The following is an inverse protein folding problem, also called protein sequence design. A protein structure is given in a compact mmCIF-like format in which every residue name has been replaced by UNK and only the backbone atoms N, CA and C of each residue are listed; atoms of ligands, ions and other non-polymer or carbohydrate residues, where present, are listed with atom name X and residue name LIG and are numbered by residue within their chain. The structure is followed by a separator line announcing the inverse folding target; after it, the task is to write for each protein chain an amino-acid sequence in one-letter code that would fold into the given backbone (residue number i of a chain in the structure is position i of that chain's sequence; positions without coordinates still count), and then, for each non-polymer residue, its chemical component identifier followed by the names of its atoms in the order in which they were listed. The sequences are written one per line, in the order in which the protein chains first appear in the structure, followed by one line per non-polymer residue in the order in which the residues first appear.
data_IF_603415879244
#
_entry.id   IF_603415879244
#
_cell.length_a   1.000
_cell.length_b   1.000
_cell.length_c   1.000
_cell.angle_alpha   90.00
_cell.angle_beta   90.00
_cell.angle_gamma   90.00
#
_symmetry.space_group_name_H-M   'P 1'
#
loop_
_entity.id
_entity.type
_entity.pdbx_description
1 polymer ?
#
# COMPACT_ATOMS: atom_id res chain seq x y z
N UNK A 1 1.07 38.48 -20.14
CA UNK A 1 -0.26 39.02 -19.35
C UNK A 1 -0.50 37.79 -18.39
N UNK A 2 -0.47 36.44 -18.69
CA UNK A 2 -1.31 35.91 -17.52
C UNK A 2 0.06 35.22 -16.80
N UNK A 3 0.81 34.87 -17.06
CA UNK A 3 2.65 34.58 -16.94
C UNK A 3 3.02 35.34 -15.77
N UNK A 4 3.30 36.84 -16.47
CA UNK A 4 3.80 38.23 -15.22
C UNK A 4 2.90 38.19 -14.38
N UNK A 5 1.31 37.97 -14.62
CA UNK A 5 0.40 38.56 -13.14
C UNK A 5 0.73 36.91 -12.17
N UNK A 6 1.00 35.83 -12.43
CA UNK A 6 0.87 34.68 -11.64
C UNK A 6 2.23 35.15 -10.78
N UNK A 7 3.64 35.12 -11.60
CA UNK A 7 4.45 35.45 -11.55
C UNK A 7 4.94 36.35 -10.06
N UNK A 8 4.07 37.49 -10.51
CA UNK A 8 4.11 38.67 -9.26
C UNK A 8 3.40 38.30 -8.60
N UNK A 9 1.93 37.65 -8.39
CA UNK A 9 1.33 37.23 -7.21
C UNK A 9 2.02 35.74 -6.27
N UNK A 10 2.63 35.15 -6.70
CA UNK A 10 3.35 34.03 -5.84
C UNK A 10 4.68 34.70 -5.46
N UNK A 11 5.36 35.95 -6.20
CA UNK A 11 6.44 36.54 -5.81
C UNK A 11 6.41 37.71 -5.22
N UNK A 12 5.19 37.70 -4.86
CA UNK A 12 4.73 39.41 -3.81
C UNK A 12 5.83 39.48 -2.91
N UNK A 13 5.80 38.87 -1.85
CA UNK A 13 6.98 38.98 -0.63
C UNK A 13 7.42 37.89 -0.50
N UNK A 14 8.61 38.03 -0.20
CA UNK A 14 10.00 36.78 0.07
C UNK A 14 9.80 36.03 0.57
N UNK A 15 8.77 36.17 1.28
CA UNK A 15 8.68 34.99 2.50
C UNK A 15 7.30 34.18 1.93
N UNK A 16 6.72 34.84 0.90
CA UNK A 16 5.09 34.20 0.61
C UNK A 16 5.52 32.79 0.01
N UNK A 17 6.10 32.42 -0.70
CA UNK A 17 6.63 31.29 -1.51
C UNK A 17 7.04 30.10 -0.32
N UNK A 18 7.97 30.76 0.57
CA UNK A 18 8.48 29.84 1.32
C UNK A 18 7.67 29.35 2.60
N UNK A 19 6.40 30.02 2.97
CA UNK A 19 4.95 29.65 3.78
C UNK A 19 4.26 28.80 2.55
N UNK A 20 4.22 28.90 1.61
CA UNK A 20 3.34 27.97 0.55
C UNK A 20 3.46 26.86 1.01
N UNK A 21 5.01 26.63 0.65
CA UNK A 21 6.00 24.73 1.02
C UNK A 21 5.33 24.92 2.18
N UNK A 22 5.26 25.43 3.02
CA UNK A 22 5.22 25.04 4.53
C UNK A 22 3.80 24.31 4.62
N UNK A 23 2.69 25.31 4.12
CA UNK A 23 1.17 25.16 4.18
C UNK A 23 0.74 23.56 3.25
N UNK A 24 1.67 23.57 2.05
CA UNK A 24 1.51 22.34 0.98
C UNK A 24 1.90 21.13 1.64
N UNK A 25 3.04 21.72 2.66
CA UNK A 25 3.56 20.32 3.29
C UNK A 25 2.92 19.83 4.03
N UNK A 26 1.78 20.46 5.34
CA UNK A 26 1.21 20.17 6.53
C UNK A 26 0.07 19.65 5.45
N UNK A 27 -0.80 20.55 4.55
CA UNK A 27 -1.96 19.77 3.96
C UNK A 27 -1.09 18.44 3.30
N UNK A 28 0.12 18.10 2.19
CA UNK A 28 0.34 16.68 1.77
C UNK A 28 0.51 15.44 3.15
N UNK A 29 1.22 15.84 4.10
CA UNK A 29 1.39 14.92 5.27
C UNK A 29 0.02 14.52 5.40
N UNK A 30 -1.21 15.83 5.79
CA UNK A 30 -2.70 14.53 6.10
C UNK A 30 -3.33 14.64 5.01
N UNK A 31 -3.33 14.54 3.58
CA UNK A 31 -3.91 13.59 2.68
C UNK A 31 -2.81 12.78 2.66
N UNK A 32 -1.95 12.34 3.27
CA UNK A 32 -1.53 10.98 3.02
C UNK A 32 -1.97 9.86 4.15
N UNK A 33 -2.21 10.42 5.40
CA UNK A 33 -3.28 9.63 5.89
C UNK A 33 -5.05 9.91 5.66
N UNK A 34 -5.17 10.73 4.79
CA UNK A 34 -7.34 10.62 4.51
C UNK A 34 -7.18 9.68 3.15
N UNK A 35 -6.05 10.24 2.31
CA UNK A 35 -6.25 9.61 1.04
C UNK A 35 -5.50 7.61 0.98
N UNK A 36 -6.29 6.57 -0.12
CA UNK A 36 -6.00 5.28 -0.45
C UNK A 36 -4.41 5.26 0.03
N UNK A 37 -3.67 3.87 0.38
CA UNK A 37 -2.57 4.18 0.79
C UNK A 37 -1.93 3.49 -1.11
N UNK A 38 -1.19 4.10 -1.51
CA UNK A 38 -0.79 3.74 -2.99
C UNK A 38 0.35 4.28 -3.29
N UNK A 39 1.15 3.52 -4.08
CA UNK A 39 2.84 4.00 -3.69
C UNK A 39 2.39 5.55 -4.68
N UNK A 40 1.75 5.64 -5.77
CA UNK A 40 1.57 7.21 -6.10
C UNK A 40 1.17 8.22 -5.28
N UNK A 41 0.32 7.98 -4.54
CA UNK A 41 -0.27 8.50 -3.65
C UNK A 41 1.24 9.27 -2.16
N UNK A 42 1.86 8.17 -1.97
CA UNK A 42 2.77 8.17 -1.05
C UNK A 42 3.91 9.29 -1.94
N UNK A 43 4.47 8.70 -2.84
CA UNK A 43 5.46 9.30 -3.62
C UNK A 43 5.41 10.77 -4.30
N UNK A 44 3.89 11.04 -4.81
CA UNK A 44 3.31 12.30 -5.04
C UNK A 44 3.12 13.35 -3.78
N UNK A 45 2.62 13.11 -2.96
CA UNK A 45 2.12 14.08 -1.85
C UNK A 45 3.62 14.17 -1.16
N UNK A 46 4.65 13.57 -1.35
CA UNK A 46 5.73 13.31 -0.29
C UNK A 46 7.32 14.67 -0.75
N UNK A 47 6.60 14.79 -2.69
CA UNK A 47 7.45 15.14 -3.45
C UNK A 47 7.63 16.36 -3.20
N UNK A 48 6.17 16.87 -3.50
CA UNK A 48 5.64 18.09 -3.89
C UNK A 48 6.21 19.08 -3.17
N UNK A 49 5.93 19.24 -1.74
CA UNK A 49 6.21 20.55 -0.41
C UNK A 49 7.59 20.83 -1.07
N UNK A 50 8.50 19.71 -1.24
CA UNK A 50 10.01 19.90 -1.36
C UNK A 50 10.18 20.24 -2.77
N UNK A 51 9.75 20.15 -4.14
CA UNK A 51 9.34 20.83 -5.39
C UNK A 51 9.04 22.09 -4.77
N UNK A 52 8.21 22.68 -4.22
CA UNK A 52 7.74 23.99 -3.60
C UNK A 52 8.90 24.97 -2.97
N UNK A 53 9.45 23.82 -2.23
CA UNK A 53 10.30 24.61 -1.45
C UNK A 53 11.88 25.05 -2.22
N UNK A 54 11.88 24.36 -2.51
CA UNK A 54 13.31 24.08 -4.36
C UNK A 54 12.70 25.36 -5.44
N UNK A 55 11.84 25.58 -5.68
CA UNK A 55 11.03 26.51 -6.41
C UNK A 55 11.28 28.13 -5.75
N UNK A 56 10.82 28.14 -4.49
CA UNK A 56 10.84 29.41 -3.67
C UNK A 56 12.21 29.62 -3.33
N UNK A 57 13.34 28.81 -3.34
CA UNK A 57 14.96 28.93 -3.17
C UNK A 57 15.46 29.65 -4.56
N UNK A 58 14.89 28.89 -5.91
CA UNK A 58 15.65 29.47 -7.18
C UNK A 58 14.78 31.14 -7.17
N UNK A 59 13.50 31.35 -6.77
CA UNK A 59 12.67 32.50 -6.81
C UNK A 59 13.99 33.39 -5.90
N UNK A 60 14.21 33.22 -4.89
CA UNK A 60 15.32 33.30 -3.51
C UNK A 60 16.34 34.25 -5.04
N UNK A 61 17.34 33.26 -5.61
CA UNK A 61 18.46 33.23 -5.94
C UNK A 61 17.93 34.61 -7.15
N UNK A 62 16.77 34.22 -8.18
CA UNK A 62 16.62 35.48 -9.56
C UNK A 62 16.18 36.48 -8.56
N UNK A 63 15.70 36.73 -7.51
CA UNK A 63 15.33 38.39 -6.65
C UNK A 63 16.42 39.40 -6.50
N UNK A 64 17.67 38.14 -6.31
CA UNK A 64 19.07 39.04 -5.51
C UNK A 64 19.47 39.64 -6.96
N UNK A 65 19.17 39.50 -7.97
CA UNK A 65 19.66 39.87 -9.38
C UNK A 65 19.06 41.37 -9.58
N UNK A 66 17.97 41.58 -8.96
CA UNK A 66 16.85 42.38 -8.59
C UNK A 66 17.35 43.69 -8.23
N UNK A 67 17.50 44.68 -8.97
CA UNK A 67 17.66 45.99 -8.16
C UNK A 67 17.13 46.25 -6.39
N UNK A 68 17.58 46.59 -5.50
CA UNK A 68 17.11 46.71 -4.05
C UNK A 68 16.63 45.54 -3.63
N UNK A 69 16.55 44.24 -3.98
CA UNK A 69 16.10 43.58 -3.65
C UNK A 69 16.60 42.34 -2.85
N UNK A 70 18.41 42.57 -3.22
CA UNK A 70 19.62 41.64 -3.01
C UNK A 70 19.47 41.27 -1.58
N UNK A 71 18.78 42.00 -0.32
CA UNK A 71 18.60 41.42 1.11
C UNK A 71 17.10 40.38 1.01
N UNK A 72 16.39 40.62 0.64
CA UNK A 72 15.16 39.89 0.63
C UNK A 72 15.45 38.52 -0.53
N UNK A 73 16.03 38.58 -1.54
CA UNK A 73 15.79 37.15 -2.38
C UNK A 73 17.65 36.66 -1.22
N UNK A 74 18.07 37.13 -0.26
CA UNK A 74 19.09 36.19 0.71
C UNK A 74 18.31 35.58 1.68
N UNK A 75 17.06 36.61 2.25
CA UNK A 75 16.61 36.32 3.33
C UNK A 75 15.33 35.10 2.50
N UNK A 76 14.50 35.08 1.84
CA UNK A 76 13.57 33.88 1.11
C UNK A 76 14.86 33.04 1.00
N UNK A 77 15.74 32.89 0.34
CA UNK A 77 17.21 31.34 0.09
C UNK A 77 17.12 30.96 1.45
N UNK A 78 17.11 31.78 2.45
CA UNK A 78 17.49 31.32 4.16
C UNK A 78 16.44 30.32 4.46
N UNK A 79 15.25 31.15 4.21
CA UNK A 79 14.07 30.95 5.24
C UNK A 79 13.47 29.71 4.08
N UNK A 80 13.52 29.11 2.86
CA UNK A 80 13.05 28.23 1.89
C UNK A 80 14.24 27.18 2.25
N UNK A 81 15.34 27.66 2.74
CA UNK A 81 16.14 26.16 3.21
C UNK A 81 16.18 25.57 4.95
N UNK A 82 15.30 26.48 5.80
CA UNK A 82 14.63 26.44 6.74
C UNK A 82 13.68 25.12 6.44
N UNK A 83 12.57 26.00 6.28
CA UNK A 83 11.40 25.02 5.39
C UNK A 83 11.51 23.99 4.75
N UNK A 84 12.70 23.59 3.87
CA UNK A 84 12.94 22.43 3.47
C UNK A 84 13.08 21.45 4.55
N UNK A 85 14.18 21.98 5.83
CA UNK A 85 14.39 21.07 6.68
C UNK A 85 13.28 20.95 7.58
N UNK A 86 12.42 22.04 8.38
CA UNK A 86 10.86 21.98 8.83
C UNK A 86 10.34 20.57 8.11
N UNK A 87 10.06 20.87 6.83
CA UNK A 87 9.49 19.96 6.36
C UNK A 87 10.09 18.20 6.20
N UNK A 88 11.06 18.76 6.28
CA UNK A 88 11.85 17.06 5.99
C UNK A 88 11.68 16.34 7.40
N UNK A 89 12.09 17.17 8.34
CA UNK A 89 12.13 16.72 10.10
C UNK A 89 10.12 16.01 10.13
N UNK A 90 9.20 17.10 10.05
CA UNK A 90 7.85 16.37 10.06
C UNK A 90 7.93 15.10 9.52
N UNK A 91 8.42 14.78 8.02
CA UNK A 91 8.13 13.58 6.84
C UNK A 91 9.42 12.38 8.06
N UNK A 92 10.33 12.70 8.35
CA UNK A 92 11.07 11.96 9.21
C UNK A 92 10.90 11.14 10.07
N UNK A 93 10.80 12.56 11.37
CA UNK A 93 10.39 11.94 12.83
C UNK A 93 8.93 11.95 13.00
N UNK A 94 7.80 12.18 12.55
CA UNK A 94 6.68 12.33 12.45
C UNK A 94 6.04 11.59 10.92
N UNK A 95 6.44 10.64 10.65
CA UNK A 95 6.13 10.20 9.16
C UNK A 95 4.56 10.06 9.48
N UNK A 96 3.53 9.67 8.09
CA UNK A 96 2.51 9.94 8.31
C UNK A 96 2.16 8.38 8.49
N UNK A 97 1.67 7.52 10.08
CA UNK A 97 1.67 6.35 9.70
C UNK A 97 0.76 5.93 9.18
N UNK A 98 0.87 4.50 8.79
CA UNK A 98 0.30 3.87 8.24
C UNK A 98 -1.40 3.52 9.92
N UNK A 99 -2.92 3.71 8.87
CA UNK A 99 -3.61 3.27 10.26
C UNK A 99 -3.62 1.88 10.84
N UNK A 100 -3.23 1.24 9.84
CA UNK A 100 -2.68 -0.28 10.50
C UNK A 100 -1.98 0.05 12.06
N UNK A 101 -2.04 -0.96 12.85
CA UNK A 101 -1.22 -0.97 13.64
C UNK A 101 -0.76 -2.32 14.48
N UNK A 102 0.49 -2.00 14.98
CA UNK A 102 1.61 -3.41 15.78
C UNK A 102 0.36 -4.43 15.91
N UNK A 103 0.09 -5.78 15.87
CA UNK A 103 -0.33 -6.71 16.54
C UNK A 103 -0.12 -6.90 17.99
N UNK A 104 -0.73 -6.73 19.24
CA UNK A 104 -0.74 -7.36 20.01
C UNK A 104 -1.77 -8.45 20.65
N UNK A 105 -2.19 -9.18 19.64
CA UNK A 105 -3.48 -10.22 20.25
C UNK A 105 -4.23 -9.39 20.94
N UNK A 106 -4.46 -7.90 20.17
CA UNK A 106 -5.01 -7.12 20.78
C UNK A 106 -6.53 -7.04 19.82
N UNK A 107 -6.21 -7.66 18.61
CA UNK A 107 -7.79 -7.36 17.34
C UNK A 107 -8.94 -7.89 17.96
N UNK A 108 -9.38 -6.75 18.61
CA UNK A 108 -10.96 -7.56 19.23
C UNK A 108 -11.76 -7.04 17.86
N UNK A 109 -11.91 -8.21 17.40
CA UNK A 109 -12.91 -7.75 15.96
C UNK A 109 -14.16 -7.57 16.41
N UNK A 110 -14.84 -6.45 15.82
CA UNK A 110 -16.23 -5.74 16.58
C UNK A 110 -17.80 -7.09 16.06
N UNK A 111 -16.93 -8.23 15.30
CA UNK A 111 -17.60 -8.64 14.76
C UNK A 111 -17.50 -10.15 15.36
N UNK A 112 -17.01 -10.68 16.13
CA UNK A 112 -16.48 -12.02 16.58
C UNK A 112 -15.73 -12.86 15.43
N UNK A 113 -15.74 -12.94 14.48
CA UNK A 113 -15.15 -13.58 13.57
C UNK A 113 -13.85 -14.33 13.90
N UNK A 114 -13.78 -15.58 13.57
CA UNK A 114 -12.14 -16.06 14.00
C UNK A 114 -11.21 -16.14 12.73
N UNK A 115 -9.96 -15.66 13.41
CA UNK A 115 -8.90 -15.45 12.21
C UNK A 115 -7.84 -16.71 12.13
N UNK A 116 -7.47 -17.41 11.31
CA UNK A 116 -5.95 -18.03 11.17
C UNK A 116 -4.24 -17.29 11.28
N UNK A 117 -3.44 -17.58 11.71
CA UNK A 117 -2.76 -16.96 11.09
C UNK A 117 -2.31 -17.45 9.91
N UNK A 118 -1.22 -16.89 9.16
CA UNK A 118 -0.23 -17.63 8.07
C UNK A 118 0.85 -18.28 8.60
N UNK A 119 0.56 -19.85 8.33
CA UNK A 119 1.73 -20.69 9.12
C UNK A 119 3.07 -20.55 8.22
N UNK A 120 3.96 -21.26 9.22
CA UNK A 120 5.14 -20.91 8.89
C UNK A 120 5.94 -21.94 7.87
N UNK A 121 6.65 -21.08 6.67
CA UNK A 121 7.73 -22.09 6.05
C UNK A 121 9.49 -21.92 6.48
N UNK A 122 9.46 -23.52 7.10
CA UNK A 122 10.41 -23.21 7.76
C UNK A 122 11.82 -23.68 6.56
N UNK A 123 12.65 -23.38 6.07
CA UNK A 123 13.38 -23.82 5.44
C UNK A 123 13.01 -25.04 4.19
N UNK A 124 11.77 -24.38 3.16
CA UNK A 124 10.99 -24.73 2.38
C UNK A 124 9.80 -26.37 2.68
N UNK A 125 9.91 -26.74 4.00
CA UNK A 125 9.26 -27.36 4.67
C UNK A 125 8.12 -26.38 5.27
N UNK A 126 6.96 -26.87 4.86
CA UNK A 126 5.23 -26.81 5.13
C UNK A 126 4.84 -27.38 6.52
N UNK A 127 4.07 -26.23 7.26
CA UNK A 127 3.49 -26.76 8.98
C UNK A 127 2.78 -28.38 8.28
N UNK A 128 2.83 -28.83 8.76
CA UNK A 128 2.10 -30.18 8.41
C UNK A 128 0.59 -30.19 9.47
N UNK A 129 -0.20 -29.60 7.84
CA UNK A 129 -2.22 -29.41 8.97
C UNK A 129 -3.29 -30.42 7.73
N UNK A 130 -3.78 -30.98 8.93
CA UNK A 130 -4.40 -31.58 8.21
C UNK A 130 -5.64 -31.31 7.93
N UNK A 131 -5.80 -31.23 6.20
CA UNK A 131 -7.07 -30.57 5.28
C UNK A 131 -7.77 -31.85 4.96
N UNK A 132 -9.17 -31.82 5.59
CA UNK A 132 -10.48 -32.73 5.74
C UNK A 132 -11.73 -32.30 4.26
N UNK A 133 -11.41 -31.01 3.84
CA UNK A 133 -12.68 -30.09 2.88
C UNK A 133 -11.91 -29.09 2.37
N UNK A 134 -12.63 -28.66 1.01
CA UNK A 134 -12.13 -27.63 0.28
C UNK A 134 -11.61 -26.30 1.33
N UNK A 135 -10.24 -26.09 1.26
CA UNK A 135 -10.03 -25.16 2.04
C UNK A 135 -8.21 -24.49 1.15
N UNK A 136 -8.26 -22.85 1.95
CA UNK A 136 -7.48 -22.61 1.74
C UNK A 136 -6.16 -22.36 2.96
N UNK A 137 -4.75 -22.81 2.42
CA UNK A 137 -3.40 -22.40 3.52
C UNK A 137 -2.90 -21.26 2.82
N UNK A 138 -2.40 -20.44 3.94
CA UNK A 138 -1.68 -19.44 3.42
C UNK A 138 -0.26 -19.35 5.21
N UNK A 139 1.09 -19.38 3.76
CA UNK A 139 2.19 -19.53 4.69
C UNK A 139 3.17 -18.14 4.76
N UNK A 140 3.73 -17.52 5.60
CA UNK A 140 4.96 -16.55 5.69
C UNK A 140 5.51 -17.06 5.13
N UNK A 141 6.46 -16.04 3.88
CA UNK A 141 7.32 -16.48 2.84
C UNK A 141 8.63 -15.09 3.17
N UNK A 142 9.45 -15.73 3.50
CA UNK A 142 10.65 -14.25 3.49
C UNK A 142 10.86 -12.88 3.22
N UNK A 143 9.81 -12.68 3.48
CA UNK A 143 9.80 -11.27 3.87
C UNK A 143 8.37 -10.54 4.42
N UNK A 144 7.99 -10.29 5.69
CA UNK A 144 7.02 -9.21 5.92
C UNK A 144 6.09 -8.96 4.40
N UNK A 145 4.53 -9.65 4.74
CA UNK A 145 3.69 -9.38 3.65
C UNK A 145 3.87 -9.97 2.28
N UNK A 146 4.79 -10.83 2.24
CA UNK A 146 4.82 -12.07 1.10
C UNK A 146 4.28 -13.00 1.50
N UNK A 147 3.67 -13.78 1.04
CA UNK A 147 3.13 -15.35 0.91
C UNK A 147 2.91 -15.92 0.43
N UNK A 148 3.15 -17.21 0.64
CA UNK A 148 2.99 -18.49 -0.02
C UNK A 148 1.29 -19.13 -0.05
N UNK A 149 0.48 -19.53 -0.75
CA UNK A 149 -0.39 -20.31 -0.24
C UNK A 149 -0.78 -21.69 -1.31
N UNK A 150 -1.30 -22.24 -0.22
CA UNK A 150 -2.26 -23.78 -1.09
C UNK A 150 -3.46 -23.59 -1.13
N UNK A 151 -4.00 -23.76 -2.13
CA UNK A 151 -5.75 -24.36 -2.54
C UNK A 151 -6.11 -25.62 -2.27
N UNK A 152 -6.88 -26.05 -1.37
CA UNK A 152 -7.38 -27.35 -1.57
C UNK A 152 -8.68 -27.29 -2.39
N UNK A 153 -9.03 -28.28 -3.34
CA UNK A 153 -10.39 -28.44 -3.77
C UNK A 153 -10.74 -30.08 -4.60
N UNK A 154 -11.63 -30.60 -4.21
CA UNK A 154 -12.32 -31.34 -4.53
C UNK A 154 -12.53 -31.19 -5.97
N UNK A 155 -13.48 -32.10 -7.07
CA UNK A 155 -14.15 -32.31 -8.01
C UNK A 155 -13.99 -30.45 -8.40
N UNK A 156 -13.38 -30.29 -9.69
CA UNK A 156 -13.33 -28.97 -10.29
C UNK A 156 -12.72 -29.10 -11.92
N UNK A 157 -13.71 -28.52 -12.64
CA UNK A 157 -13.16 -28.42 -13.79
C UNK A 157 -12.03 -27.29 -14.52
N UNK A 158 -11.77 -27.64 -15.52
CA UNK A 158 -9.99 -27.10 -16.11
C UNK A 158 -11.08 -25.92 -15.69
N UNK A 159 -10.00 -25.08 -15.79
CA UNK A 159 -9.87 -23.40 -15.38
C UNK A 159 -8.74 -23.21 -14.75
N UNK A 160 -8.76 -21.55 -14.12
CA UNK A 160 -7.83 -21.17 -13.14
C UNK A 160 -8.50 -20.53 -12.12
N UNK A 161 -7.77 -20.95 -11.29
CA UNK A 161 -8.23 -19.81 -9.32
C UNK A 161 -7.64 -19.01 -9.23
N UNK A 162 -7.87 -17.91 -8.98
CA UNK A 162 -6.89 -16.81 -7.78
C UNK A 162 -7.21 -16.16 -6.68
N UNK A 163 -6.55 -15.50 -5.98
CA UNK A 163 -6.89 -14.60 -4.68
C UNK A 163 -7.51 -13.60 -4.82
N UNK A 164 -8.86 -13.03 -4.59
CA UNK A 164 -8.97 -11.74 -3.59
C UNK A 164 -8.88 -11.67 -2.20
N UNK A 165 -7.92 -10.68 -1.75
CA UNK A 165 -7.83 -10.16 0.14
C UNK A 165 -8.22 -9.37 0.13
N UNK A 166 -9.22 -9.08 0.60
CA UNK A 166 -10.14 -7.81 1.52
C UNK A 166 -9.80 -7.54 3.01
N UNK A 167 -9.60 -6.04 2.88
CA UNK A 167 -9.18 -5.30 4.49
C UNK A 167 -11.19 -6.15 5.60
N UNK A 168 -10.43 -7.29 6.32
CA UNK A 168 -11.69 -7.18 6.71
C UNK A 168 -12.89 -6.28 7.44
N UNK A 169 -12.32 -5.12 8.03
CA UNK A 169 -13.32 -4.02 8.33
C UNK A 169 -13.77 -3.30 7.25
N UNK A 170 -13.05 -2.92 6.26
CA UNK A 170 -13.80 -2.13 5.18
C UNK A 170 -14.01 -2.59 4.36
N UNK A 171 -14.42 -3.76 3.99
CA UNK A 171 -14.20 -4.40 2.91
C UNK A 171 -13.41 -3.96 1.61
N UNK A 172 -12.92 -3.58 2.11
CA UNK A 172 -11.55 -2.74 0.79
C UNK A 172 -10.91 -4.09 -0.18
N UNK A 173 -10.89 -3.80 -1.40
CA UNK A 173 -9.72 -4.96 -1.63
C UNK A 173 -8.11 -4.78 -2.14
N UNK A 174 -7.34 -5.68 -1.70
CA UNK A 174 -6.02 -5.42 -1.01
C UNK A 174 -5.16 -5.95 -2.60
N UNK A 175 -4.13 -4.79 -3.10
CA UNK A 175 -3.31 -4.99 -3.95
C UNK A 175 -4.15 -5.89 -5.40
N UNK A 176 -5.57 -5.51 -5.41
CA UNK A 176 -6.23 -6.27 -5.95
C UNK A 176 -5.64 -6.97 -7.27
N UNK A 177 -4.79 -6.18 -8.48
CA UNK A 177 -3.81 -5.96 -10.22
C UNK A 177 -2.98 -7.08 -9.58
N UNK A 178 -2.07 -6.74 -8.51
CA UNK A 178 -0.90 -7.86 -8.11
C UNK A 178 -1.01 -8.80 -7.35
N UNK A 179 -1.87 -8.91 -6.65
CA UNK A 179 -2.55 -10.28 -5.83
C UNK A 179 -3.57 -11.13 -6.87
N UNK A 180 -3.58 -10.63 -7.85
CA UNK A 180 -5.19 -11.53 -8.86
C UNK A 180 -3.58 -11.93 -10.22
N UNK A 181 -2.73 -11.34 -10.64
CA UNK A 181 -2.09 -11.86 -11.32
C UNK A 181 -0.62 -12.93 -10.34
N UNK A 182 -0.45 -12.91 -9.32
CA UNK A 182 0.40 -13.54 -8.84
C UNK A 182 -0.09 -14.84 -7.95
N UNK A 183 -1.16 -14.99 -7.76
CA UNK A 183 -1.87 -16.28 -7.40
C UNK A 183 -3.20 -16.86 -8.29
N UNK A 184 -2.65 -16.51 -9.74
CA UNK A 184 -3.15 -17.46 -10.95
C UNK A 184 -2.94 -18.59 -10.86
N UNK A 185 -3.38 -20.13 -11.09
CA UNK A 185 -3.12 -21.05 -10.77
C UNK A 185 -4.15 -22.13 -11.81
N UNK A 186 -3.22 -22.26 -13.26
CA UNK A 186 -4.38 -23.82 -13.74
C UNK A 186 -4.88 -24.68 -12.72
N UNK A 187 -6.04 -25.02 -12.10
CA UNK A 187 -6.63 -26.35 -12.09
C UNK A 187 -7.62 -27.02 -12.36
N UNK A 188 -7.49 -28.42 -12.28
CA UNK A 188 -8.35 -29.65 -12.65
C UNK A 188 -8.32 -30.51 -11.32
N UNK A 189 -9.55 -31.17 -11.33
CA UNK A 189 -10.16 -32.40 -10.72
C UNK A 189 -10.77 -33.28 -11.08
N UNK A 190 -10.89 -34.46 -11.77
CA UNK A 190 -11.85 -34.77 -12.06
C UNK A 190 -12.95 -35.97 -11.06
N UNK A 191 -12.19 -36.06 -10.08
CA UNK A 191 -12.33 -36.91 -9.09
C UNK A 191 -12.66 -36.34 -7.34
N UNK A 192 -13.87 -36.73 -6.81
CA UNK A 192 -14.17 -36.30 -5.55
C UNK A 192 -13.37 -36.41 -4.69
N UNK A 193 -11.95 -36.57 -4.45
CA UNK A 193 -10.84 -36.60 -3.96
C UNK A 193 -10.62 -35.17 -3.45
N UNK A 194 -10.00 -34.74 -2.06
CA UNK A 194 -9.10 -33.61 -2.65
C UNK A 194 -8.09 -33.49 -2.79
N UNK A 195 -7.41 -32.33 -3.92
CA UNK A 195 -6.48 -32.45 -4.23
C UNK A 195 -5.64 -30.73 -3.57
N UNK A 196 -4.46 -31.28 -3.95
CA UNK A 196 -3.58 -30.18 -3.50
C UNK A 196 -3.58 -29.06 -4.87
N UNK A 197 -3.67 -27.98 -4.62
CA UNK A 197 -2.90 -27.01 -5.81
C UNK A 197 -1.75 -25.64 -4.96
N UNK A 198 -0.80 -26.45 -5.09
CA UNK A 198 0.52 -25.56 -4.45
C UNK A 198 0.94 -23.86 -5.24
N UNK A 199 1.83 -23.19 -4.67
CA UNK A 199 2.19 -22.57 -4.84
C UNK A 199 3.60 -22.48 -4.68
N UNK A 200 4.39 -23.25 -5.10
CA UNK A 200 5.47 -23.58 -5.05
C UNK A 200 6.95 -22.57 -5.41
N UNK A 201 6.25 -22.24 -6.64
CA UNK A 201 7.16 -21.41 -7.41
C UNK A 201 6.87 -19.73 -7.67
N UNK A 202 5.51 -19.50 -6.96
CA UNK A 202 5.51 -17.64 -6.77
C UNK A 202 4.55 -17.43 -5.90
N UNK A 203 4.76 -16.47 -4.65
CA UNK A 203 4.38 -15.91 -4.16
C UNK A 203 3.37 -14.43 -4.38
N UNK A 204 2.75 -14.04 -3.18
CA UNK A 204 1.87 -12.88 -3.55
C UNK A 204 2.03 -12.32 -2.29
N UNK A 205 2.43 -10.69 -2.98
CA UNK A 205 2.19 -9.44 -1.73
C UNK A 205 1.38 -8.86 -1.94
N UNK A 206 1.27 -8.42 -0.06
CA UNK A 206 0.21 -7.19 0.19
C UNK A 206 0.70 -6.12 0.64
N UNK A 207 0.99 -4.82 -0.55
CA UNK A 207 0.99 -3.93 -0.52
C UNK A 207 0.71 -2.46 0.19
N UNK A 208 -0.25 -2.94 1.15
CA UNK A 208 -0.99 -2.17 2.31
C UNK A 208 -0.51 -2.55 3.68
N UNK A 209 0.20 -1.16 4.31
CA UNK A 209 1.01 -1.00 5.29
C UNK A 209 2.23 -1.05 5.27
N UNK A 210 3.29 -1.46 6.30
CA UNK A 210 4.51 -1.69 6.69
C UNK A 210 4.49 -3.01 7.42
N UNK A 211 6.06 -2.98 7.44
CA UNK A 211 6.44 -4.50 8.15
C UNK A 211 6.01 -3.93 9.56
N UNK A 212 5.22 -4.93 10.17
CA UNK A 212 4.54 -5.06 11.36
C UNK A 212 3.30 -4.21 11.61
N UNK A 213 2.67 -4.07 10.78
CA UNK A 213 1.27 -3.39 10.83
C UNK A 213 0.65 -4.28 10.12
N UNK A 214 0.11 -4.80 11.25
CA UNK A 214 -1.14 -6.77 10.86
C UNK A 214 -2.69 -5.74 11.26
N UNK A 215 -3.57 -6.57 10.19
CA UNK A 215 -4.91 -6.05 10.16
C UNK A 215 -5.41 -7.77 9.83
N UNK A 216 -6.97 -7.70 10.19
CA UNK A 216 -7.61 -9.14 9.82
C UNK A 216 -8.00 -9.13 8.32
N UNK A 217 -7.85 -9.82 7.38
CA UNK A 217 -8.42 -10.00 6.15
C UNK A 217 -9.47 -11.09 5.87
N UNK A 218 -9.92 -10.94 5.28
CA UNK A 218 -10.73 -11.92 3.89
C UNK A 218 -10.05 -12.29 2.91
N UNK A 219 -9.54 -13.55 3.03
CA UNK A 219 -9.53 -14.33 1.82
C UNK A 219 -10.11 -15.13 0.87
N UNK A 220 -10.17 -14.95 -0.30
CA UNK A 220 -11.09 -15.95 -1.16
C UNK A 220 -10.58 -16.38 -2.36
N UNK A 221 -10.84 -17.49 -2.67
CA UNK A 221 -10.46 -17.70 -3.62
C UNK A 221 -11.53 -17.98 -4.81
N UNK A 222 -11.05 -17.50 -5.93
CA UNK A 222 -12.41 -17.51 -6.99
C UNK A 222 -11.77 -18.34 -8.14
N UNK A 223 -12.79 -18.75 -8.45
CA UNK A 223 -12.61 -19.57 -10.10
C UNK A 223 -12.62 -19.04 -10.82
N UNK A 224 -12.30 -19.00 -12.68
CA UNK A 224 -12.22 -18.55 -13.71
C UNK A 224 -12.16 -20.17 -14.37
N UNK A 225 -13.56 -20.34 -14.96
CA UNK A 225 -14.15 -21.23 -15.85
C UNK A 225 -12.67 -21.39 -17.13
N UNK A 226 -12.34 -22.54 -17.86
CA UNK A 226 -11.82 -22.25 -19.04
C UNK A 226 -13.03 -22.05 -20.49
N UNK A 227 -14.20 -22.53 -20.18
CA UNK A 227 -14.88 -22.08 -21.01
C UNK A 227 -15.58 -21.06 -20.95
N UNK A 228 -15.73 -20.06 -22.10
CA UNK A 228 -15.94 -18.61 -21.42
C UNK A 228 -17.37 -17.95 -21.50
N UNK A 229 -18.32 -19.30 -21.85
CA UNK A 229 -19.47 -19.02 -21.64
C UNK A 229 -20.21 -19.31 -19.75
N UNK A 230 -19.27 -20.02 -19.17
CA UNK A 230 -19.24 -20.16 -17.78
C UNK A 230 -18.95 -18.77 -16.50
N UNK A 231 -19.40 -18.23 -15.81
CA UNK A 231 -19.13 -16.99 -15.21
C UNK A 231 -18.33 -17.43 -14.27
N UNK A 232 -17.05 -16.59 -13.92
CA UNK A 232 -16.35 -16.64 -12.62
C UNK A 232 -16.77 -16.89 -11.08
N UNK A 233 -16.95 -17.57 -10.19
CA UNK A 233 -17.34 -17.83 -9.05
C UNK A 233 -16.35 -18.03 -7.81
N UNK A 234 -16.57 -17.91 -6.67
CA UNK A 234 -15.87 -17.84 -5.15
C UNK A 234 -16.47 -19.41 -4.93
N UNK A 235 -15.04 -19.90 -4.33
CA UNK A 235 -14.97 -21.63 -3.94
C UNK A 235 -14.73 -21.57 -2.80
N UNK A 236 -13.94 -21.06 -1.80
CA UNK A 236 -13.35 -20.44 -0.56
C UNK A 236 -13.12 -19.55 0.10
N UNK A 237 -13.69 -19.30 1.43
CA UNK A 237 -13.35 -17.71 1.93
C UNK A 237 -12.88 -18.04 3.85
N UNK A 238 -11.68 -17.68 3.72
CA UNK A 238 -10.88 -17.62 4.78
C UNK A 238 -10.24 -16.38 5.58
N UNK A 239 -10.81 -16.20 6.87
CA UNK A 239 -10.10 -14.83 7.75
C UNK A 239 -8.87 -15.08 8.25
N UNK A 240 -7.68 -14.12 7.76
CA UNK A 240 -6.09 -14.37 8.17
C UNK A 240 -6.14 -12.92 8.54
N UNK A 241 -5.01 -13.32 9.88
CA UNK A 241 -4.64 -11.74 10.28
C UNK A 241 -2.95 -11.67 9.12
N UNK A 242 -2.85 -11.15 8.74
CA UNK A 242 -1.99 -10.77 7.37
C UNK A 242 -1.02 -9.04 7.77
N UNK A 243 0.02 -9.20 7.36
CA UNK A 243 0.93 -7.64 7.57
C UNK A 243 1.16 -7.31 5.83
N UNK A 244 1.50 -6.28 6.17
CA UNK A 244 1.62 -5.59 4.41
C UNK A 244 2.96 -5.73 4.14
N UNK A 245 3.58 -5.07 3.11
CA UNK A 245 5.36 -4.96 2.85
C UNK A 245 5.13 -3.57 2.15
#
# INVERSE_FOLDING_TARGET
MIKEVVFRALNWRWYFTSFIALFVGIICWLLILILPISSFTWNFFSAVPFLIAFISFVLGISRMFKKDEFKNGLWQCLLSFMMFFVIGGLFAFCPPKSPYKAYNNDIKNPKNAKFSMPLKLFSDEKELVEVTRPDILIYDYLQPGSYKYDVFLNKIEKGKVYLKVYDFNTNRILSEKEIKKQSIRNVFNPNDELKEFSSDEKDFTVKEGDWGDYYGSRVEVWFQPDDSNQPERKLVEKNYIIQGN
#
